data_IF_083426195507
#
_entry.id   IF_083426195507
#
_cell.length_a   1.000
_cell.length_b   1.000
_cell.length_c   1.000
_cell.angle_alpha   90.00
_cell.angle_beta   90.00
_cell.angle_gamma   90.00
#
_symmetry.space_group_name_H-M   'P 1'
#
loop_
_entity.id
_entity.type
_entity.pdbx_description
1 polymer ?
#
# COMPACT_ATOMS: atom_id res chain seq x y z
N UNK A 1 21.73 -4.34 -0.33
CA UNK A 1 20.87 -5.07 0.17
C UNK A 1 20.53 -4.12 1.64
N UNK A 2 19.00 -4.14 2.06
CA UNK A 2 18.90 -3.45 3.35
C UNK A 2 17.86 -3.61 3.89
N UNK A 3 16.46 -3.49 3.01
CA UNK A 3 15.47 -3.48 3.02
C UNK A 3 14.95 -2.16 3.27
N UNK A 4 13.76 -2.01 4.06
CA UNK A 4 13.77 -0.32 3.85
C UNK A 4 14.39 0.35 4.67
N UNK A 5 15.00 -0.30 6.06
CA UNK A 5 16.35 0.91 6.46
C UNK A 5 17.09 1.33 5.71
N UNK A 6 17.58 0.47 4.04
CA UNK A 6 18.11 0.94 2.98
C UNK A 6 17.57 1.97 2.17
N UNK A 7 16.27 2.06 1.94
CA UNK A 7 15.43 2.94 1.20
C UNK A 7 15.07 4.07 1.76
N UNK A 8 15.12 4.04 2.92
CA UNK A 8 14.79 5.26 3.61
C UNK A 8 16.33 6.21 3.83
N UNK A 9 17.38 5.82 3.92
CA UNK A 9 18.53 6.15 4.09
C UNK A 9 19.13 6.83 2.74
N UNK A 10 18.78 6.07 1.55
CA UNK A 10 19.32 6.35 -0.05
C UNK A 10 18.27 7.61 -0.17
N UNK A 11 16.95 7.78 0.20
CA UNK A 11 15.56 8.51 0.07
C UNK A 11 16.42 10.15 0.99
N UNK A 12 16.85 9.70 2.23
CA UNK A 12 16.80 10.91 3.24
C UNK A 12 18.49 11.54 2.82
N UNK A 13 19.50 10.70 2.04
CA UNK A 13 21.01 10.99 1.80
C UNK A 13 20.87 12.11 0.22
N UNK A 14 19.66 11.44 -0.65
CA UNK A 14 19.44 12.11 -1.88
C UNK A 14 18.56 13.47 -1.72
N UNK A 15 17.71 13.61 -0.30
CA UNK A 15 16.60 14.70 -0.39
C UNK A 15 18.08 15.79 0.78
N UNK A 16 18.84 15.12 1.42
CA UNK A 16 20.18 16.27 1.59
C UNK A 16 21.51 16.83 1.14
N UNK A 17 21.18 16.18 -0.48
CA UNK A 17 21.82 16.64 -1.76
C UNK A 17 23.16 16.15 -1.63
N UNK A 18 23.67 14.96 -0.64
CA UNK A 18 24.81 14.21 -0.08
C UNK A 18 24.83 13.36 -1.23
N UNK A 19 23.98 12.45 -1.83
CA UNK A 19 24.47 11.51 -3.37
C UNK A 19 24.75 12.76 -4.51
N UNK A 20 24.58 13.65 -4.86
CA UNK A 20 24.99 14.99 -5.58
C UNK A 20 25.96 15.40 -5.40
N UNK A 21 26.40 15.64 -4.33
CA UNK A 21 27.43 16.21 -3.73
C UNK A 21 28.78 15.06 -3.71
N UNK A 22 28.89 14.34 -3.33
CA UNK A 22 29.68 13.36 -3.46
C UNK A 22 29.95 12.48 -4.57
N UNK A 23 29.06 12.54 -5.70
CA UNK A 23 28.94 11.97 -7.09
C UNK A 23 28.49 10.28 -6.93
N UNK A 24 27.33 10.05 -5.75
CA UNK A 24 27.45 8.65 -5.51
C UNK A 24 26.31 8.23 -6.51
N UNK A 25 26.78 7.60 -7.16
CA UNK A 25 25.15 6.72 -7.91
C UNK A 25 24.44 5.44 -7.15
N UNK A 26 23.19 5.54 -7.16
CA UNK A 26 22.74 4.86 -6.24
C UNK A 26 22.57 3.44 -7.58
N UNK A 27 22.43 2.22 -6.98
CA UNK A 27 22.44 1.22 -8.12
C UNK A 27 21.10 0.17 -7.53
N UNK A 28 20.22 -0.51 -8.75
CA UNK A 28 19.00 -0.82 -8.58
C UNK A 28 18.29 -0.20 -8.59
N UNK A 29 16.64 -0.11 -7.79
CA UNK A 29 15.91 0.82 -8.51
C UNK A 29 16.19 2.70 -7.96
N UNK A 30 15.12 3.66 -8.93
CA UNK A 30 16.13 4.63 -8.79
C UNK A 30 14.88 5.83 -7.33
N UNK A 31 16.04 7.11 -7.07
CA UNK A 31 15.36 7.42 -5.62
C UNK A 31 13.64 7.58 -6.23
N UNK A 32 13.59 8.43 -7.24
CA UNK A 32 12.08 8.50 -7.87
C UNK A 32 11.34 7.56 -7.67
N UNK A 33 11.54 6.56 -8.52
CA UNK A 33 10.50 5.26 -8.32
C UNK A 33 10.56 4.78 -6.59
N UNK A 34 11.64 4.57 -6.04
CA UNK A 34 11.33 4.60 -4.51
C UNK A 34 10.21 5.28 -4.06
N UNK A 35 10.05 6.64 -3.81
CA UNK A 35 8.77 7.75 -3.38
C UNK A 35 7.85 7.29 -4.03
N UNK A 36 8.05 7.05 -5.11
CA UNK A 36 6.60 6.56 -5.92
C UNK A 36 5.99 5.34 -5.55
N UNK A 37 6.68 4.43 -5.06
CA UNK A 37 6.47 3.01 -4.41
C UNK A 37 6.04 3.24 -3.27
N UNK A 38 6.66 3.92 -2.27
CA UNK A 38 6.63 4.26 -0.92
C UNK A 38 5.28 5.36 -0.81
N UNK A 39 5.16 6.45 -1.30
CA UNK A 39 3.86 7.27 -1.15
C UNK A 39 2.85 6.97 -1.69
N UNK A 40 1.88 6.88 -1.27
CA UNK A 40 0.21 6.46 -1.56
C UNK A 40 -0.28 7.13 -2.81
N UNK A 41 -0.06 8.66 -2.60
CA UNK A 41 -0.01 9.48 -3.64
C UNK A 41 0.44 9.15 -4.63
N UNK A 42 1.60 9.61 -4.69
CA UNK A 42 2.06 9.37 -5.65
C UNK A 42 1.87 8.01 -6.61
N UNK A 43 1.93 7.23 -6.03
CA UNK A 43 0.91 5.45 -6.33
C UNK A 43 0.32 5.67 -7.08
N UNK A 44 -0.62 6.20 -6.78
CA UNK A 44 -2.08 6.07 -7.51
C UNK A 44 -1.69 7.22 -8.30
N UNK A 45 -1.53 8.24 -7.85
CA UNK A 45 -1.17 9.41 -9.48
C UNK A 45 -0.67 8.28 -10.29
N UNK A 46 0.94 7.40 -10.35
CA UNK A 46 1.37 6.86 -11.55
C UNK A 46 0.26 5.99 -11.99
N UNK A 47 -0.04 5.16 -10.99
CA UNK A 47 -1.33 4.05 -11.62
C UNK A 47 -2.34 4.46 -12.65
N UNK A 48 -2.68 6.14 -12.09
CA UNK A 48 -4.16 6.41 -13.29
C UNK A 48 -3.86 7.19 -14.39
N UNK A 49 -2.32 7.69 -13.85
CA UNK A 49 -1.43 8.15 -15.56
C UNK A 49 -1.39 6.88 -16.71
N UNK A 50 -0.85 5.64 -16.15
CA UNK A 50 -1.26 4.48 -17.08
C UNK A 50 -2.24 3.64 -16.96
N UNK A 51 -3.60 4.29 -17.18
CA UNK A 51 -4.47 3.28 -16.64
C UNK A 51 -4.92 2.43 -15.91
N UNK A 52 -4.16 1.92 -15.19
CA UNK A 52 -3.94 0.85 -14.12
C UNK A 52 -5.18 1.16 -12.95
N UNK A 53 -6.30 0.19 -13.06
CA UNK A 53 -6.98 -0.08 -11.88
C UNK A 53 -6.30 0.59 -10.34
N UNK A 54 -7.03 1.21 -9.74
CA UNK A 54 -6.25 0.77 -7.89
C UNK A 54 -7.61 0.75 -7.34
N UNK A 55 -7.54 0.59 -6.14
CA UNK A 55 -8.67 0.69 -5.04
C UNK A 55 -9.23 1.88 -4.62
N UNK A 56 -9.90 1.69 -4.86
CA UNK A 56 -11.56 3.40 -4.48
C UNK A 56 -10.68 3.35 -2.87
N UNK A 57 -10.53 4.85 -2.75
CA UNK A 57 -10.57 5.05 -0.80
C UNK A 57 -9.81 6.18 -0.99
N UNK A 58 -10.90 6.63 0.17
CA UNK A 58 -11.26 7.95 0.65
C UNK A 58 -10.81 8.61 1.54
N UNK A 59 -10.30 9.68 2.33
CA UNK A 59 -10.02 9.97 3.49
C UNK A 59 -11.09 10.71 4.22
N UNK A 60 -11.59 10.39 5.39
CA UNK A 60 -13.02 10.79 6.26
C UNK A 60 -12.49 11.10 7.45
N UNK A 61 -13.00 12.52 7.95
CA UNK A 61 -12.94 13.00 9.36
C UNK A 61 -14.75 13.08 9.99
N UNK A 62 -15.28 12.40 9.47
CA UNK A 62 -16.76 12.24 9.94
C UNK A 62 -17.30 11.28 9.92
N UNK A 63 -18.15 11.13 10.67
CA UNK A 63 -19.23 9.89 10.75
C UNK A 63 -20.17 10.02 9.35
N UNK A 64 -20.85 11.07 9.35
CA UNK A 64 -21.60 11.34 7.79
C UNK A 64 -20.91 10.88 6.32
N UNK A 65 -19.62 11.71 6.69
CA UNK A 65 -18.54 11.13 5.02
C UNK A 65 -18.58 9.94 4.99
N UNK A 66 -18.28 9.15 6.16
CA UNK A 66 -17.73 7.74 6.38
C UNK A 66 -19.12 7.09 5.42
N UNK A 67 -20.26 7.38 6.20
CA UNK A 67 -21.50 6.96 5.85
C UNK A 67 -21.97 7.40 4.07
N UNK A 68 -21.43 8.45 3.63
CA UNK A 68 -21.38 8.67 2.29
C UNK A 68 -20.65 8.10 1.43
N UNK A 69 -19.66 7.79 1.88
CA UNK A 69 -18.53 7.19 1.15
C UNK A 69 -18.56 5.48 1.00
N UNK A 70 -19.00 5.13 2.55
CA UNK A 70 -19.11 3.54 2.29
C UNK A 70 -20.40 3.08 1.46
N UNK A 71 -21.61 4.32 1.59
CA UNK A 71 -22.50 3.93 0.37
C UNK A 71 -22.22 3.90 -1.23
N UNK A 72 -21.60 4.77 -1.27
CA UNK A 72 -20.85 4.73 -2.75
C UNK A 72 -20.12 3.86 -3.14
N UNK A 73 -19.29 3.03 -2.52
CA UNK A 73 -18.09 1.97 -2.53
C UNK A 73 -18.39 0.74 -2.97
N UNK A 74 -19.77 0.98 -1.56
CA UNK A 74 -20.67 -0.44 -1.43
C UNK A 74 -20.23 -1.38 -0.45
N UNK A 75 -20.75 -1.92 0.35
CA UNK A 75 -19.77 -3.17 1.45
C UNK A 75 -19.79 -3.93 0.97
N UNK A 76 -18.69 -4.78 1.47
CA UNK A 76 -17.77 -4.27 2.90
C UNK A 76 -16.67 -3.51 2.34
N UNK A 77 -16.34 -2.86 3.37
CA UNK A 77 -15.31 -1.58 3.03
C UNK A 77 -14.49 -1.98 4.64
N UNK A 78 -13.29 -1.85 4.40
CA UNK A 78 -12.43 -1.77 4.98
C UNK A 78 -11.81 -0.24 5.41
N UNK A 79 -11.76 -0.05 6.69
CA UNK A 79 -11.30 1.02 7.84
C UNK A 79 -9.84 0.88 8.31
N UNK A 80 -9.40 2.34 8.11
CA UNK A 80 -7.91 2.19 8.54
C UNK A 80 -7.63 3.61 9.29
N UNK A 81 -7.24 4.08 10.19
CA UNK A 81 -7.17 5.11 10.98
C UNK A 81 -5.59 5.72 10.68
N UNK A 82 -5.99 6.53 10.61
CA UNK A 82 -4.33 7.28 9.50
C UNK A 82 -3.19 7.30 10.86
N UNK A 83 -2.36 7.34 11.08
CA UNK A 83 -1.24 7.06 11.61
C UNK A 83 -1.49 6.48 13.14
N UNK A 84 -1.83 5.27 12.86
CA UNK A 84 -1.53 4.45 13.75
C UNK A 84 -0.76 3.25 13.71
N UNK A 85 -0.16 2.54 14.84
CA UNK A 85 1.23 1.08 14.50
C UNK A 85 0.34 0.35 14.87
N UNK A 86 0.39 -0.94 13.46
CA UNK A 86 0.42 -2.13 13.85
C UNK A 86 -1.38 -2.29 12.99
N UNK A 87 -2.24 -1.54 12.62
CA UNK A 87 -3.80 -1.36 12.56
C UNK A 87 -4.84 -1.20 13.44
N UNK A 88 -4.14 -0.86 14.27
CA UNK A 88 -4.89 -0.77 15.98
C UNK A 88 -5.94 0.23 15.71
N UNK A 89 -7.16 -0.18 15.53
CA UNK A 89 -8.61 0.72 15.44
C UNK A 89 -9.16 0.35 13.67
N UNK A 90 -8.95 -0.06 13.29
CA UNK A 90 -9.18 -0.49 11.81
C UNK A 90 -9.93 -1.94 11.94
N UNK A 91 -11.18 -1.98 10.63
CA UNK A 91 -11.19 -3.14 10.57
C UNK A 91 -11.58 -3.34 9.25
N UNK A 92 -13.19 -4.42 9.11
CA UNK A 92 -14.05 -4.48 8.38
C UNK A 92 -15.27 -4.14 8.22
N UNK A 93 -15.80 -3.52 8.02
CA UNK A 93 -16.89 -3.35 8.05
C UNK A 93 -17.98 -3.67 6.73
N UNK A 94 -19.33 -4.31 7.22
CA UNK A 94 -19.93 -5.28 6.34
C UNK A 94 -21.23 -4.68 6.29
N UNK A 95 -21.87 -3.80 7.04
CA UNK A 95 -22.96 -2.87 7.09
C UNK A 95 -22.67 -1.58 8.10
N UNK A 96 -23.48 -0.96 7.84
CA UNK A 96 -23.36 0.52 8.38
C UNK A 96 -23.09 0.48 10.04
N UNK A 97 -23.68 -0.15 10.45
CA UNK A 97 -23.87 -0.31 11.99
C UNK A 97 -22.40 -0.63 12.63
N UNK A 98 -21.59 -2.00 12.01
CA UNK A 98 -20.15 -2.19 12.27
C UNK A 98 -19.29 -1.09 11.48
N UNK A 99 -19.55 -0.56 10.52
CA UNK A 99 -18.56 0.82 10.11
C UNK A 99 -19.04 1.98 11.13
N UNK A 100 -19.94 2.27 11.91
CA UNK A 100 -20.26 3.17 12.70
C UNK A 100 -19.46 2.93 14.03
N UNK A 101 -18.93 1.76 14.71
CA UNK A 101 -18.41 1.16 15.86
C UNK A 101 -16.71 1.50 15.32
N UNK A 102 -16.53 0.91 14.13
CA UNK A 102 -15.01 0.79 13.68
C UNK A 102 -14.51 2.16 13.63
N UNK A 103 -15.85 3.22 12.72
CA UNK A 103 -14.88 4.66 12.59
C UNK A 103 -15.20 5.39 13.60
N UNK A 104 -16.07 5.22 14.86
CA UNK A 104 -16.03 5.60 15.62
C UNK A 104 -14.93 5.73 16.64
N UNK A 105 -13.95 4.53 16.40
CA UNK A 105 -12.79 4.02 17.15
C UNK A 105 -11.71 4.46 16.38
N UNK A 106 -11.78 4.72 15.31
CA UNK A 106 -10.73 5.09 14.16
C UNK A 106 -10.40 6.10 14.33
N UNK A 107 -11.43 7.21 14.21
CA UNK A 107 -11.40 8.52 14.53
C UNK A 107 -10.76 9.32 15.50
N UNK A 108 -11.32 8.37 16.68
CA UNK A 108 -10.89 9.01 18.28
C UNK A 108 -9.25 7.85 18.24
N UNK A 109 -8.63 6.79 17.50
CA UNK A 109 -7.09 6.66 17.91
C UNK A 109 -6.17 7.54 16.79
N UNK A 110 -7.16 8.25 16.04
CA UNK A 110 -5.76 8.89 14.56
C UNK A 110 -5.67 10.31 15.60
N UNK A 111 -4.08 10.55 15.29
CA UNK A 111 -4.27 11.92 15.72
C UNK A 111 -4.63 12.84 15.17
N UNK A 112 -4.54 12.93 13.67
CA UNK A 112 -5.12 13.59 13.03
C UNK A 112 -6.78 13.61 12.53
N UNK A 113 -7.58 12.55 13.28
CA UNK A 113 -8.98 12.43 13.26
C UNK A 113 -9.32 12.22 12.26
N UNK A 114 -7.79 11.93 11.28
CA UNK A 114 -8.78 10.96 9.64
C UNK A 114 -8.59 9.62 10.15
N UNK A 115 -9.77 8.62 8.97
CA UNK A 115 -9.41 7.73 8.93
C UNK A 115 -9.65 7.49 7.41
N UNK A 116 -9.10 6.13 6.68
CA UNK A 116 -9.18 5.90 5.44
C UNK A 116 -10.12 4.85 5.57
N UNK A 117 -11.06 4.90 4.27
CA UNK A 117 -12.34 4.37 3.86
C UNK A 117 -12.05 3.82 2.61
N UNK A 118 -12.25 2.43 2.36
CA UNK A 118 -11.44 1.81 0.90
C UNK A 118 -12.01 0.30 1.04
N UNK A 119 -12.36 0.22 -0.35
CA UNK A 119 -13.13 -0.94 -0.76
C UNK A 119 -12.67 -2.53 -0.28
N UNK A 120 -13.13 -3.09 -0.20
CA UNK A 120 -12.56 -4.39 0.50
C UNK A 120 -12.36 -5.40 -0.45
N UNK A 121 -11.25 -6.07 -0.59
CA UNK A 121 -10.72 -7.26 -1.94
C UNK A 121 -10.83 -8.33 -0.86
N UNK A 122 -11.35 -8.25 -0.28
CA UNK A 122 -11.63 -9.79 0.73
C UNK A 122 -11.82 -11.04 -0.13
N UNK A 123 -10.79 -11.98 0.11
CA UNK A 123 -10.99 -13.10 -0.70
C UNK A 123 -10.56 -13.00 -2.04
N UNK A 124 -9.89 -11.88 -2.42
CA UNK A 124 -9.15 -11.84 -4.04
C UNK A 124 -7.94 -12.77 -3.61
N UNK A 125 -7.22 -12.95 -4.63
CA UNK A 125 -6.13 -13.44 -5.05
C UNK A 125 -4.87 -12.03 -5.16
N UNK A 126 -3.66 -12.41 -4.11
CA UNK A 126 -2.97 -11.68 -4.46
C UNK A 126 -1.71 -12.04 -4.71
N UNK A 127 -1.29 -12.17 -6.09
CA UNK A 127 -0.36 -11.96 -7.15
C UNK A 127 0.81 -11.06 -7.58
N UNK A 128 2.28 -11.53 -7.00
CA UNK A 128 3.08 -10.50 -6.74
C UNK A 128 4.13 -11.32 -8.26
N UNK A 129 4.91 -9.75 -8.92
CA UNK A 129 6.21 -10.22 -9.71
C UNK A 129 7.08 -9.33 -9.56
N UNK A 130 8.08 -10.39 -9.14
CA UNK A 130 8.76 -9.84 -9.42
C UNK A 130 9.47 -9.40 -11.10
N UNK A 131 10.11 -8.09 -11.41
CA UNK A 131 10.77 -7.66 -12.09
C UNK A 131 12.03 -6.51 -11.97
N UNK A 132 12.96 -7.03 -13.53
CA UNK A 132 13.94 -6.20 -13.27
C UNK A 132 13.82 -5.74 -14.58
N UNK A 133 14.55 -4.38 -14.55
CA UNK A 133 14.59 -3.38 -15.26
C UNK A 133 15.86 -2.59 -15.58
N UNK A 134 16.71 -2.51 -17.01
CA UNK A 134 17.53 -1.95 -16.99
C UNK A 134 18.04 -0.56 -17.52
N UNK A 135 19.02 -0.26 -17.51
CA UNK A 135 19.27 1.20 -17.49
C UNK A 135 18.85 1.48 -19.24
N UNK A 136 18.37 0.21 -19.97
CA UNK A 136 18.29 1.15 -21.57
C UNK A 136 16.51 0.87 -21.98
N UNK A 137 15.68 0.41 -20.61
CA UNK A 137 14.40 0.61 -20.59
C UNK A 137 14.02 -0.96 -21.07
N UNK A 138 14.72 -2.08 -21.33
CA UNK A 138 14.54 -3.50 -21.17
C UNK A 138 13.63 -4.47 -19.79
N UNK A 139 12.59 -4.60 -19.34
CA UNK A 139 12.48 -5.01 -18.51
C UNK A 139 11.88 -6.72 -18.66
N UNK A 140 12.25 -7.23 -18.03
CA UNK A 140 12.29 -8.64 -17.58
C UNK A 140 11.60 -9.55 -16.44
N UNK A 141 10.26 -10.21 -16.56
CA UNK A 141 9.07 -10.53 -15.33
C UNK A 141 10.14 -11.87 -14.82
N UNK A 142 11.10 -12.32 -13.48
CA UNK A 142 11.57 -13.22 -13.79
C UNK A 142 10.70 -14.47 -12.85
N UNK A 143 9.72 -13.73 -12.10
CA UNK A 143 8.96 -14.86 -11.55
C UNK A 143 7.32 -14.29 -10.92
N UNK A 144 6.46 -14.93 -11.13
CA UNK A 144 5.34 -14.66 -10.48
C UNK A 144 4.92 -15.61 -8.85
N UNK A 145 4.82 -15.05 -8.26
CA UNK A 145 4.17 -15.63 -6.89
C UNK A 145 3.06 -15.25 -6.59
N UNK A 146 1.77 -16.70 -6.09
CA UNK A 146 0.65 -15.96 -5.79
C UNK A 146 0.46 -16.43 -3.99
N UNK A 147 0.18 -15.67 -3.51
CA UNK A 147 0.16 -15.66 -1.81
C UNK A 147 -0.93 -16.75 -1.32
N UNK A 148 -0.58 -17.76 -0.67
CA UNK A 148 -1.09 -18.60 -0.32
C UNK A 148 -2.28 -18.73 0.16
N UNK A 149 -2.18 -17.56 1.17
CA UNK A 149 -3.09 -16.74 2.23
C UNK A 149 -4.12 -16.04 1.52
N UNK A 150 -5.48 -16.35 1.36
CA UNK A 150 -6.62 -15.05 1.04
C UNK A 150 -5.85 -13.62 1.04
N UNK A 151 -5.92 -12.66 0.49
CA UNK A 151 -6.09 -11.33 1.15
C UNK A 151 -6.96 -11.18 2.51
N UNK A 152 -6.15 -11.17 3.46
CA UNK A 152 -6.80 -11.07 4.92
C UNK A 152 -6.33 -9.86 4.87
N UNK A 153 -6.95 -9.07 5.44
CA UNK A 153 -6.53 -7.89 6.13
C UNK A 153 -4.89 -7.58 6.05
N UNK A 154 -5.04 -6.51 4.99
CA UNK A 154 -3.75 -5.81 4.63
C UNK A 154 -2.77 -5.19 5.62
N UNK A 155 -3.26 -5.57 6.88
CA UNK A 155 -2.50 -5.36 8.57
C UNK A 155 -1.31 -5.90 9.09
N UNK A 156 -1.03 -7.31 8.43
CA UNK A 156 0.41 -7.86 8.32
C UNK A 156 1.51 -7.47 7.22
N UNK A 157 2.12 -6.82 7.81
CA UNK A 157 3.84 -7.09 6.87
C UNK A 157 3.59 -8.26 5.69
N UNK A 158 4.11 -8.14 4.99
CA UNK A 158 3.87 -9.39 3.57
C UNK A 158 5.37 -9.96 4.57
N UNK A 159 5.10 -10.91 5.06
CA UNK A 159 6.14 -12.24 5.01
C UNK A 159 6.41 -12.98 3.71
N UNK A 160 7.10 -12.69 3.36
CA UNK A 160 7.70 -13.29 1.99
C UNK A 160 8.15 -14.68 2.59
N UNK A 161 7.46 -15.65 3.07
CA UNK A 161 7.72 -17.22 3.10
C UNK A 161 7.81 -17.72 1.82
N UNK A 162 9.29 -17.35 0.79
CA UNK A 162 9.68 -18.45 -0.38
C UNK A 162 9.25 -19.32 -0.73
N UNK A 163 8.11 -20.45 -0.87
CA UNK A 163 8.05 -21.55 -1.66
C UNK A 163 8.34 -21.49 -3.14
N UNK A 164 9.35 -21.90 -3.13
CA UNK A 164 9.59 -22.40 -4.74
C UNK A 164 8.36 -22.54 -5.53
N UNK A 165 8.53 -22.15 -7.02
CA UNK A 165 7.33 -22.42 -7.66
C UNK A 165 7.52 -24.06 -7.87
N UNK A 166 6.69 -24.72 -7.91
CA UNK A 166 5.91 -25.71 -8.58
C UNK A 166 5.71 -25.77 -10.12
N UNK A 167 7.46 -25.94 -10.66
CA UNK A 167 7.28 -26.33 -12.10
C UNK A 167 6.64 -27.40 -12.84
N UNK A 168 5.87 -28.55 -12.34
CA UNK A 168 5.07 -29.49 -12.90
C UNK A 168 3.61 -29.15 -12.89
N UNK A 169 3.54 -28.72 -14.37
CA UNK A 169 2.51 -28.99 -15.42
C UNK A 169 2.53 -28.27 -16.42
#
# INVERSE_FOLDING_TARGET
MGGQTALNMAVELSEKGILEKYGIKVIGTSIESIKRGEDRELFREAMEKIGEPILTSHVVESLEEGYKIANEIGYPVVVRPAYTLGGTGGGFAHNPQELEEILLKGLSLSRVGQVLIERSILGWKEIEYEVIRDANGNGITVCNMENIDPVRNSYRRFHCSGSKPNFDR
#
